data_IF_484351103649
#
_entry.id   IF_484351103649
#
_cell.length_a   1.000
_cell.length_b   1.000
_cell.length_c   1.000
_cell.angle_alpha   90.00
_cell.angle_beta   90.00
_cell.angle_gamma   90.00
#
_symmetry.space_group_name_H-M   'P 1'
#
loop_
_entity.id
_entity.type
_entity.pdbx_description
1 polymer ?
#
# COMPACT_ATOMS: atom_id res chain seq x y z
N UNK A 1 33.46 57.54 -9.50
CA UNK A 1 33.88 55.21 -9.72
C UNK A 1 33.15 55.18 -7.97
N UNK A 2 32.58 55.61 -7.38
CA UNK A 2 31.64 55.01 -6.16
C UNK A 2 30.83 54.98 -6.44
N UNK A 3 29.80 54.83 -6.97
CA UNK A 3 28.34 53.78 -7.39
C UNK A 3 28.10 52.39 -7.75
N UNK A 4 28.86 51.83 -7.98
CA UNK A 4 29.36 50.44 -8.55
C UNK A 4 29.23 49.93 -7.56
N UNK A 5 30.17 49.53 -6.52
CA UNK A 5 30.02 48.94 -5.31
C UNK A 5 29.25 48.90 -4.10
N UNK A 6 27.79 49.86 -4.19
CA UNK A 6 27.33 49.87 -3.40
C UNK A 6 26.02 48.85 -4.15
N UNK A 7 25.57 48.92 -5.67
CA UNK A 7 24.96 48.14 -6.19
C UNK A 7 25.36 46.74 -6.14
N UNK A 8 26.79 46.38 -6.04
CA UNK A 8 27.30 45.27 -6.17
C UNK A 8 27.61 44.70 -4.36
N UNK A 9 27.37 45.20 -3.64
CA UNK A 9 27.07 44.97 -2.22
C UNK A 9 25.30 44.92 -1.37
N UNK A 10 24.86 45.41 -2.83
CA UNK A 10 22.77 45.61 -2.11
C UNK A 10 22.88 43.50 -2.95
N UNK A 11 23.55 43.42 -4.07
CA UNK A 11 23.15 42.17 -4.82
C UNK A 11 23.74 40.93 -3.86
N UNK A 12 24.96 41.39 -3.32
CA UNK A 12 25.30 40.20 -2.29
C UNK A 12 24.78 39.91 -1.12
N UNK A 13 24.07 41.36 -0.47
CA UNK A 13 23.49 41.04 0.86
C UNK A 13 22.30 40.58 0.60
N UNK A 14 21.56 40.61 -0.76
CA UNK A 14 20.18 39.91 -1.26
C UNK A 14 20.48 38.21 -1.58
N UNK A 15 21.65 38.36 -1.88
CA UNK A 15 21.79 36.88 -2.48
C UNK A 15 21.90 36.48 -1.16
N UNK A 16 22.99 36.65 0.06
CA UNK A 16 23.40 36.43 1.42
C UNK A 16 21.98 35.39 1.91
N UNK A 17 20.60 36.70 1.76
CA UNK A 17 20.01 36.82 2.65
C UNK A 17 18.93 35.69 1.83
N UNK A 18 18.56 35.49 0.50
CA UNK A 18 18.37 34.19 0.13
C UNK A 18 18.96 32.56 0.27
N UNK A 19 20.29 33.02 0.29
CA UNK A 19 20.86 31.48 0.72
C UNK A 19 20.81 31.33 2.31
N UNK A 20 20.28 32.03 2.95
CA UNK A 20 20.30 31.91 4.49
C UNK A 20 18.90 31.46 4.40
N UNK A 21 18.31 31.63 3.89
CA UNK A 21 16.45 31.84 4.22
C UNK A 21 16.01 30.38 3.48
N UNK A 22 17.22 29.83 2.58
CA UNK A 22 16.83 28.99 1.97
C UNK A 22 17.83 27.44 2.43
N UNK A 23 18.87 27.89 3.68
CA UNK A 23 19.75 27.10 4.54
C UNK A 23 18.78 27.04 5.45
N UNK A 24 17.91 27.73 5.97
CA UNK A 24 17.23 28.03 7.41
C UNK A 24 15.95 26.83 7.25
N UNK A 25 15.57 26.39 6.11
CA UNK A 25 14.21 25.00 6.13
C UNK A 25 13.04 25.90 6.13
N UNK A 26 13.12 26.92 6.33
CA UNK A 26 11.59 27.72 6.84
C UNK A 26 10.63 28.10 5.60
N UNK A 27 10.80 28.28 4.47
CA UNK A 27 9.90 27.93 3.19
C UNK A 27 9.96 26.46 2.80
N UNK A 28 10.87 25.45 3.45
CA UNK A 28 10.51 23.99 2.77
C UNK A 28 8.99 23.53 2.89
N UNK A 29 8.19 23.44 3.90
CA UNK A 29 7.07 23.17 3.48
C UNK A 29 6.09 23.56 2.22
N UNK A 30 6.32 24.85 2.38
CA UNK A 30 5.21 25.72 1.22
C UNK A 30 5.78 25.07 -0.41
N UNK A 31 7.64 25.47 -0.52
CA UNK A 31 8.28 24.75 -1.70
C UNK A 31 8.09 23.40 -1.85
N UNK A 32 7.85 22.44 -1.04
CA UNK A 32 7.70 20.80 -1.15
C UNK A 32 5.93 20.68 -1.81
N UNK A 33 4.90 21.76 -1.53
CA UNK A 33 3.63 21.55 -2.03
C UNK A 33 3.84 22.18 -3.50
N UNK A 34 4.72 22.47 -3.73
CA UNK A 34 4.92 24.03 -5.06
C UNK A 34 6.06 23.08 -5.98
N UNK A 35 6.82 22.13 -5.47
CA UNK A 35 7.74 21.68 -6.43
C UNK A 35 6.29 20.11 -6.84
N UNK A 36 6.52 19.72 -8.27
CA UNK A 36 6.01 19.01 -8.82
C UNK A 36 6.78 17.23 -8.30
N UNK A 37 8.08 17.76 -8.28
CA UNK A 37 8.67 16.37 -8.04
C UNK A 37 8.29 15.77 -6.32
N UNK A 38 8.15 16.78 -5.46
CA UNK A 38 7.72 15.67 -4.35
C UNK A 38 6.46 15.55 -4.04
N UNK A 39 5.24 16.74 -5.41
CA UNK A 39 4.09 15.98 -4.94
C UNK A 39 4.42 14.70 -5.76
N UNK A 40 4.89 14.10 -6.79
CA UNK A 40 5.17 13.07 -7.58
C UNK A 40 5.64 12.06 -6.48
N UNK A 41 6.57 12.19 -5.60
CA UNK A 41 7.09 11.29 -4.79
C UNK A 41 5.94 11.14 -3.47
N UNK A 42 5.18 11.79 -3.80
CA UNK A 42 4.37 11.27 -2.19
C UNK A 42 3.00 10.34 -2.77
N UNK A 43 2.73 11.01 -3.93
CA UNK A 43 1.34 10.45 -4.81
C UNK A 43 1.41 9.64 -6.06
N UNK A 44 2.93 8.99 -5.70
CA UNK A 44 3.42 8.06 -6.90
C UNK A 44 2.43 6.76 -6.54
N UNK A 45 1.97 6.03 -5.44
CA UNK A 45 1.23 4.78 -5.91
C UNK A 45 -0.19 5.03 -6.17
N UNK A 46 -0.66 6.23 -5.96
CA UNK A 46 -2.03 6.91 -6.93
C UNK A 46 -1.94 6.89 -8.21
N UNK A 47 -1.26 7.21 -8.55
CA UNK A 47 -0.50 7.48 -10.28
C UNK A 47 -0.70 6.13 -11.08
N UNK A 48 0.40 4.94 -10.05
CA UNK A 48 1.02 4.07 -10.83
C UNK A 48 0.48 3.12 -10.47
N UNK A 49 -0.40 2.56 -9.90
CA UNK A 49 -1.02 1.39 -8.62
C UNK A 49 -2.55 1.87 -8.97
N UNK A 50 -3.11 2.55 -8.28
CA UNK A 50 -4.71 3.14 -8.38
C UNK A 50 -4.86 2.86 -9.69
N UNK A 51 -4.33 3.99 -10.28
CA UNK A 51 -4.72 4.75 -11.66
C UNK A 51 -5.26 2.91 -12.59
N UNK A 52 -4.08 2.33 -12.80
CA UNK A 52 -4.01 1.20 -13.78
C UNK A 52 -4.83 0.03 -13.11
N UNK A 53 -5.10 -0.32 -11.78
CA UNK A 53 -6.23 -0.96 -11.10
C UNK A 53 -7.52 -0.42 -10.90
N UNK A 54 -7.56 0.62 -11.41
CA UNK A 54 -8.86 1.58 -11.97
C UNK A 54 -9.26 0.73 -13.31
N UNK A 55 -8.54 1.51 -13.96
CA UNK A 55 -8.57 1.37 -15.37
C UNK A 55 -8.74 -0.37 -15.72
N UNK A 56 -7.83 -1.39 -15.35
CA UNK A 56 -8.52 -2.51 -15.31
C UNK A 56 -10.00 -3.13 -15.40
N UNK A 57 -10.55 -2.51 -14.09
CA UNK A 57 -11.86 -2.75 -13.49
C UNK A 57 -12.71 -2.44 -14.45
N UNK A 58 -12.65 -0.85 -14.62
CA UNK A 58 -13.58 -0.21 -15.52
C UNK A 58 -14.00 -0.82 -16.90
N UNK A 59 -12.41 -1.46 -17.44
CA UNK A 59 -12.28 -2.40 -18.57
C UNK A 59 -13.13 -3.45 -18.38
N UNK A 60 -12.75 -4.52 -17.83
CA UNK A 60 -13.93 -5.44 -17.05
C UNK A 60 -15.75 -5.39 -17.09
N UNK A 61 -15.81 -3.92 -16.32
CA UNK A 61 -17.44 -3.93 -16.18
C UNK A 61 -17.94 -3.21 -17.68
N UNK A 62 -16.73 -2.66 -18.31
CA UNK A 62 -17.66 -1.39 -19.58
C UNK A 62 -17.55 -2.75 -20.74
N UNK A 63 -17.01 -3.41 -20.97
CA UNK A 63 -16.84 -4.92 -21.92
C UNK A 63 -17.56 -6.01 -21.77
N UNK A 64 -18.30 -5.68 -21.29
CA UNK A 64 -19.41 -7.13 -20.76
C UNK A 64 -18.93 -8.73 -19.80
N UNK A 65 -17.99 -8.21 -18.86
CA UNK A 65 -17.37 -9.12 -18.28
C UNK A 65 -17.04 -10.24 -18.57
N UNK A 66 -16.40 -10.16 -19.77
CA UNK A 66 -15.86 -11.65 -20.56
C UNK A 66 -14.48 -12.33 -19.92
N UNK A 67 -13.69 -11.11 -19.53
CA UNK A 67 -12.28 -11.84 -18.92
C UNK A 67 -12.00 -11.31 -17.89
N UNK A 68 -12.80 -12.35 -16.72
CA UNK A 68 -12.27 -12.12 -15.48
C UNK A 68 -11.25 -12.05 -14.78
N UNK A 69 -9.98 -13.11 -15.47
CA UNK A 69 -8.55 -12.76 -15.67
C UNK A 69 -8.05 -11.53 -15.50
N UNK A 70 -8.29 -10.26 -15.72
CA UNK A 70 -8.02 -8.74 -16.03
C UNK A 70 -7.99 -8.70 -14.58
N UNK A 71 -9.22 -8.89 -13.85
CA UNK A 71 -9.63 -8.41 -11.85
C UNK A 71 -8.63 -8.80 -11.44
N UNK A 72 -7.56 -10.18 -12.13
CA UNK A 72 -6.65 -10.44 -10.83
C UNK A 72 -5.69 -9.24 -11.07
N UNK A 73 -4.58 -8.70 -11.88
CA UNK A 73 -4.12 -7.89 -11.74
C UNK A 73 -4.64 -6.30 -11.77
N UNK A 74 -6.03 -6.46 -11.67
CA UNK A 74 -6.54 -4.85 -11.43
C UNK A 74 -6.53 -4.53 -9.98
N UNK A 75 -6.85 -6.21 -9.51
CA UNK A 75 -7.56 -6.40 -7.38
C UNK A 75 -5.91 -5.57 -6.42
N UNK A 76 -5.19 -6.66 -7.26
CA UNK A 76 -3.63 -6.28 -6.41
C UNK A 76 -3.39 -5.36 -6.93
N UNK A 77 -3.37 -4.54 -8.10
CA UNK A 77 -2.80 -2.77 -7.89
C UNK A 77 -3.94 -1.67 -7.14
N UNK A 78 -4.69 -2.07 -7.29
CA UNK A 78 -5.52 -1.21 -6.48
C UNK A 78 -5.77 -1.31 -4.88
N UNK A 79 -5.61 -2.76 -4.50
CA UNK A 79 -5.64 -2.78 -2.78
C UNK A 79 -3.94 -2.30 -2.71
N UNK A 80 -2.59 -2.70 -3.74
CA UNK A 80 -0.96 -2.58 -3.50
C UNK A 80 -1.11 -0.45 -3.18
N UNK A 81 -1.93 -0.07 -4.65
CA UNK A 81 -2.02 1.23 -4.71
C UNK A 81 -2.31 2.10 -3.40
N UNK A 82 -3.60 1.58 -2.82
CA UNK A 82 -4.13 2.04 -1.62
C UNK A 82 -2.96 1.84 -0.11
N UNK A 83 -2.41 1.25 0.01
CA UNK A 83 -1.61 0.45 0.81
C UNK A 83 -0.64 1.27 1.08
N UNK A 84 0.04 1.54 -0.18
CA UNK A 84 1.20 2.34 -0.49
C UNK A 84 1.17 3.83 -0.01
N UNK A 85 -0.30 4.19 -0.95
CA UNK A 85 -0.86 5.40 -0.78
C UNK A 85 -1.07 5.91 0.76
N UNK A 86 -1.46 5.01 1.45
CA UNK A 86 -1.58 5.02 2.84
C UNK A 86 -0.29 4.69 3.97
N UNK A 87 0.61 4.46 3.31
CA UNK A 87 2.09 4.44 3.96
C UNK A 87 2.86 5.91 3.82
N UNK A 88 2.32 6.29 2.13
CA UNK A 88 2.96 6.97 1.98
C UNK A 88 2.71 8.64 2.59
N UNK A 89 1.72 8.70 3.02
CA UNK A 89 0.31 9.77 3.60
C UNK A 89 0.51 9.44 5.67
N UNK A 90 0.60 8.67 6.21
CA UNK A 90 0.59 8.42 7.67
C UNK A 90 1.78 7.61 7.97
N UNK A 91 2.71 6.65 7.18
CA UNK A 91 3.89 5.96 7.49
C UNK A 91 3.16 4.64 8.36
N UNK A 92 3.86 3.99 8.58
CA UNK A 92 3.19 2.60 9.63
C UNK A 92 3.55 1.03 8.40
N UNK A 93 4.63 1.09 7.29
CA UNK A 93 5.22 0.11 6.93
C UNK A 93 5.07 -1.35 7.62
N UNK A 94 5.80 -1.26 8.53
CA UNK A 94 6.00 -2.26 9.66
C UNK A 94 4.18 -3.11 9.80
N UNK A 95 3.55 -2.49 9.91
CA UNK A 95 2.09 -3.34 10.01
C UNK A 95 1.34 -3.50 9.11
N UNK A 96 1.73 -2.71 7.88
CA UNK A 96 0.81 -2.69 6.84
C UNK A 96 1.36 -3.44 5.91
N UNK A 97 2.50 -4.02 5.46
CA UNK A 97 3.37 -5.21 4.70
C UNK A 97 2.42 -6.17 4.57
N UNK A 98 1.91 -7.31 5.85
CA UNK A 98 0.72 -8.13 5.24
C UNK A 98 -0.11 -7.88 4.37
N UNK A 99 -0.74 -6.86 4.22
CA UNK A 99 -1.58 -5.81 3.45
C UNK A 99 -1.35 -6.02 1.87
N UNK A 100 0.18 -6.33 1.72
CA UNK A 100 0.62 -6.76 0.43
C UNK A 100 0.55 -8.22 -0.27
N UNK A 101 0.42 -9.00 1.24
CA UNK A 101 0.05 -10.48 0.66
C UNK A 101 -1.26 -10.39 0.56
N UNK A 102 -2.73 -9.37 1.13
CA UNK A 102 -3.71 -9.60 1.10
C UNK A 102 -4.20 -9.22 -0.33
N UNK A 103 -3.66 -8.13 -0.95
CA UNK A 103 -3.81 -7.75 -2.56
C UNK A 103 -3.85 -8.78 -3.42
N UNK A 104 -3.17 -10.59 -2.98
CA UNK A 104 -3.34 -11.39 -4.31
C UNK A 104 -4.30 -12.05 -3.57
N UNK A 105 -4.59 -12.31 -2.01
CA UNK A 105 -5.67 -12.82 -2.23
C UNK A 105 -6.59 -12.19 -2.44
N UNK A 106 -7.07 -10.78 -2.47
CA UNK A 106 -8.20 -10.00 -3.22
C UNK A 106 -8.32 -9.78 -4.44
N UNK A 107 -7.41 -10.02 -5.23
CA UNK A 107 -7.02 -10.01 -6.61
C UNK A 107 -7.65 -11.28 -7.37
N UNK A 108 -7.45 -12.86 -6.67
CA UNK A 108 -7.60 -13.95 -6.72
C UNK A 108 -9.26 -14.32 -6.48
N UNK A 109 -9.55 -13.59 -5.19
CA UNK A 109 -10.68 -13.66 -4.72
C UNK A 109 -11.90 -12.58 -5.93
N UNK A 110 -11.46 -11.77 -6.56
CA UNK A 110 -12.33 -10.78 -7.32
C UNK A 110 -12.26 -12.18 -8.37
N UNK A 111 -11.32 -12.69 -9.28
CA UNK A 111 -11.36 -13.61 -10.17
C UNK A 111 -12.69 -14.93 -9.88
N UNK A 112 -12.35 -14.96 -8.47
CA UNK A 112 -13.69 -16.40 -7.91
C UNK A 112 -14.81 -15.71 -8.23
N UNK A 113 -15.09 -14.44 -7.62
CA UNK A 113 -16.37 -14.25 -7.84
C UNK A 113 -16.55 -13.83 -9.24
N UNK A 114 -16.15 -12.94 -9.68
CA UNK A 114 -16.90 -12.89 -11.13
C UNK A 114 -16.38 -13.63 -12.53
N UNK A 115 -15.43 -14.81 -12.35
CA UNK A 115 -15.29 -15.79 -13.17
C UNK A 115 -15.77 -17.21 -12.73
N UNK A 116 -15.45 -18.27 -12.81
CA UNK A 116 -16.42 -19.83 -12.96
C UNK A 116 -16.26 -20.24 -11.65
N UNK A 117 -15.67 -19.45 -10.55
CA UNK A 117 -16.23 -20.10 -9.35
C UNK A 117 -15.61 -21.21 -9.04
N UNK A 118 -14.12 -21.57 -9.46
CA UNK A 118 -13.44 -22.74 -9.55
C UNK A 118 -13.19 -22.77 -7.81
N UNK A 119 -13.57 -23.98 -7.50
CA UNK A 119 -13.62 -24.11 -5.66
C UNK A 119 -12.11 -24.18 -5.44
N UNK A 120 -11.16 -24.87 -6.19
CA UNK A 120 -9.59 -24.63 -6.07
C UNK A 120 -9.05 -23.70 -5.80
N UNK A 121 -9.52 -22.15 -6.33
CA UNK A 121 -8.74 -21.10 -6.10
C UNK A 121 -9.27 -20.55 -4.50
N UNK A 122 -10.07 -20.81 -3.55
CA UNK A 122 -10.48 -21.02 -2.47
C UNK A 122 -9.83 -20.91 -1.84
N UNK A 123 -8.55 -22.41 -1.62
CA UNK A 123 -7.24 -22.76 -1.44
C UNK A 123 -6.37 -21.75 -0.77
N UNK A 124 -5.87 -21.01 -2.18
CA UNK A 124 -4.85 -20.32 -2.14
C UNK A 124 -5.51 -18.77 -1.20
N UNK A 125 -6.93 -18.28 -1.82
CA UNK A 125 -7.03 -17.49 -1.37
C UNK A 125 -7.73 -17.41 0.23
N UNK A 126 -8.43 -18.43 0.77
CA UNK A 126 -7.77 -18.60 2.25
C UNK A 126 -6.62 -18.54 2.88
N UNK A 127 -5.67 -19.16 2.36
CA UNK A 127 -4.12 -19.12 2.77
C UNK A 127 -3.56 -18.12 2.78
N UNK A 128 -3.69 -17.29 1.74
CA UNK A 128 -3.34 -15.72 1.80
C UNK A 128 -3.73 -14.98 2.63
N UNK A 129 -5.32 -14.78 2.86
CA UNK A 129 -6.05 -14.05 3.31
C UNK A 129 -5.82 -14.15 4.72
N UNK A 130 -5.96 -15.54 5.19
CA UNK A 130 -5.43 -15.23 6.38
C UNK A 130 -4.35 -15.37 6.88
N UNK A 131 -3.42 -15.84 6.02
CA UNK A 131 -2.27 -15.56 6.69
C UNK A 131 -1.84 -14.06 6.87
N UNK A 132 -2.33 -12.83 5.51
CA UNK A 132 -2.52 -12.10 5.63
C UNK A 132 -2.60 -11.49 7.01
N UNK A 133 -3.80 -11.76 7.54
CA UNK A 133 -4.70 -11.07 8.78
C UNK A 133 -4.13 -11.66 9.76
N UNK A 134 -3.60 -12.49 10.03
CA UNK A 134 -3.05 -12.73 11.28
C UNK A 134 -1.34 -12.14 11.40
N UNK A 135 -0.53 -12.15 10.35
CA UNK A 135 0.46 -11.00 10.61
C UNK A 135 -0.24 -9.47 10.96
N UNK A 136 -1.26 -9.29 9.84
CA UNK A 136 -1.57 -7.90 10.24
C UNK A 136 -1.92 -7.43 11.78
N UNK A 137 -3.02 -8.91 12.08
CA UNK A 137 -3.23 -8.62 13.98
C UNK A 137 -1.94 -8.64 14.52
N UNK A 138 -0.62 -9.73 14.68
CA UNK A 138 0.26 -9.35 15.22
C UNK A 138 1.10 -8.14 15.26
N UNK A 139 1.56 -7.71 14.16
CA UNK A 139 2.27 -6.76 14.12
C UNK A 139 1.42 -5.41 14.47
N UNK A 140 0.12 -5.44 14.60
CA UNK A 140 -0.97 -3.72 14.80
C UNK A 140 -0.74 -4.53 16.41
N UNK A 141 -0.74 -5.17 17.25
CA UNK A 141 -1.05 -5.57 18.41
C UNK A 141 0.07 -5.33 19.24
N UNK A 142 1.39 -5.92 18.22
CA UNK A 142 2.79 -5.77 18.93
C UNK A 142 3.25 -4.13 18.96
N UNK A 143 2.64 -3.59 18.26
CA UNK A 143 2.96 -1.95 17.86
C UNK A 143 2.31 -0.86 19.28
N UNK A 144 0.58 -1.55 19.51
CA UNK A 144 0.25 -0.89 20.19
C UNK A 144 0.15 -1.23 21.62
N UNK A 145 0.62 -2.74 22.00
CA UNK A 145 1.18 -2.65 23.28
C UNK A 145 2.38 -3.27 23.75
N UNK A 146 3.37 -2.95 22.87
CA UNK A 146 4.79 -2.58 23.54
C UNK A 146 5.44 -4.43 23.69
N UNK A 147 4.40 -5.21 23.82
CA UNK A 147 5.27 -6.39 23.68
C UNK A 147 4.99 -6.92 22.43
N UNK A 148 6.19 -7.80 22.60
CA UNK A 148 7.03 -8.94 21.44
C UNK A 148 5.84 -9.99 21.42
N UNK A 149 5.17 -9.58 21.15
CA UNK A 149 3.88 -10.61 20.03
C UNK A 149 4.57 -11.67 19.23
N UNK A 150 5.59 -11.70 18.77
CA UNK A 150 5.97 -12.35 17.70
C UNK A 150 5.94 -13.96 17.68
N UNK A 151 6.46 -14.41 19.30
CA UNK A 151 6.18 -15.53 19.66
C UNK A 151 4.85 -16.18 19.87
N UNK A 152 3.76 -15.47 19.84
CA UNK A 152 2.46 -16.11 19.95
C UNK A 152 1.22 -16.24 18.62
N UNK A 153 2.13 -15.20 17.10
CA UNK A 153 1.64 -15.38 16.28
C UNK A 153 1.88 -17.24 15.66
N UNK A 154 2.96 -17.72 15.79
CA UNK A 154 2.94 -19.43 15.49
C UNK A 154 1.75 -20.05 16.12
N UNK A 155 2.07 -19.85 17.58
CA UNK A 155 0.62 -20.74 18.09
C UNK A 155 -0.80 -20.86 17.44
N UNK A 156 -0.80 -19.14 16.82
CA UNK A 156 -2.43 -19.14 16.91
C UNK A 156 -2.29 -19.56 15.15
N UNK A 157 -1.73 -19.28 14.64
CA UNK A 157 -1.48 -19.99 13.05
C UNK A 157 -1.87 -21.15 13.18
N UNK A 158 -0.88 -22.00 13.78
CA UNK A 158 -0.98 -23.55 14.01
C UNK A 158 -2.47 -23.97 14.08
N UNK A 159 -3.10 -23.44 15.33
CA UNK A 159 -4.48 -23.64 15.85
C UNK A 159 -5.64 -23.58 14.63
N UNK A 160 -5.62 -22.36 13.78
CA UNK A 160 -6.24 -22.15 13.10
C UNK A 160 -6.36 -22.85 11.82
N UNK A 161 -5.00 -23.56 11.25
CA UNK A 161 -5.04 -24.11 10.32
C UNK A 161 -5.39 -25.52 10.80
N UNK A 162 -4.96 -25.80 12.09
CA UNK A 162 -5.64 -27.59 12.90
C UNK A 162 -6.97 -27.61 12.29
N UNK A 163 -8.24 -26.37 13.29
CA UNK A 163 -9.45 -25.96 13.07
C UNK A 163 -10.16 -26.36 11.12
N UNK A 164 -9.36 -25.77 10.18
CA UNK A 164 -9.41 -25.62 9.22
C UNK A 164 -9.23 -27.18 8.27
N UNK A 165 -8.00 -28.24 8.54
CA UNK A 165 -8.18 -29.18 8.35
C UNK A 165 -9.09 -30.64 8.99
N UNK A 166 -9.47 -30.15 10.26
CA UNK A 166 -10.20 -30.69 10.94
C UNK A 166 -11.91 -30.47 10.51
N UNK A 167 -12.36 -29.18 9.93
CA UNK A 167 -13.81 -28.63 9.13
C UNK A 167 -13.48 -29.56 7.93
N UNK A 168 -12.51 -29.36 7.06
CA UNK A 168 -12.54 -30.32 6.27
C UNK A 168 -12.16 -31.85 5.59
N UNK A 169 -12.09 -32.44 7.16
CA UNK A 169 -12.35 -33.78 6.88
C UNK A 169 -13.61 -34.52 7.00
N UNK A 170 -14.80 -33.56 7.29
CA UNK A 170 -16.19 -33.74 7.61
C UNK A 170 -16.89 -34.17 6.40
N UNK A 171 -16.61 -33.76 5.37
CA UNK A 171 -17.14 -34.09 4.00
C UNK A 171 -16.88 -35.16 3.40
N UNK A 172 -16.65 -36.64 3.38
CA UNK A 172 -16.65 -37.66 3.30
C UNK A 172 -17.15 -38.88 3.88
N UNK A 173 -18.18 -39.09 4.77
CA UNK A 173 -19.12 -39.69 5.34
C UNK A 173 -20.16 -38.98 5.55
N UNK A 174 -21.46 -39.41 4.80
CA UNK A 174 -22.47 -40.36 4.53
C UNK A 174 -22.69 -40.59 2.96
#
# INVERSE_FOLDING_TARGET
>A
MKRSGRVLGGILITLGILFLLKNLDIFEPVWRVINPGALLGRFWPSLFLLLPGLIFHYSFFSRSRRDPGLLVPGGILLVLGLVFQFNMLFGGWDITWPLVIFSVAFGLFELYIFGNREKGLLIPIGILGGLSFLFFFTFSLSRLLRFDTGPYAIPVLFIGVGLILVSGGRKNRV
#
